data_IF_479506780688
#
_entry.id   IF_479506780688
#
_cell.length_a   1.000
_cell.length_b   1.000
_cell.length_c   1.000
_cell.angle_alpha   90.00
_cell.angle_beta   90.00
_cell.angle_gamma   90.00
#
_symmetry.space_group_name_H-M   'P 1'
#
loop_
_entity.id
_entity.type
_entity.pdbx_description
1 polymer ?
#
# COMPACT_ATOMS: atom_id res chain seq x y z
N UNK A 1 28.72 17.82 3.05
CA UNK A 1 27.42 17.85 2.29
C UNK A 1 26.74 16.90 3.56
N UNK A 2 25.55 17.40 4.09
CA UNK A 2 24.64 16.11 4.45
C UNK A 2 23.99 15.71 2.79
N UNK A 3 23.66 14.46 2.74
CA UNK A 3 22.89 13.72 2.07
C UNK A 3 21.38 14.05 1.87
N UNK A 4 20.88 14.50 1.11
CA UNK A 4 19.46 14.78 0.97
C UNK A 4 18.94 13.06 2.23
N UNK A 5 17.90 13.36 2.59
CA UNK A 5 16.89 11.94 2.68
C UNK A 5 16.17 12.19 1.66
N UNK A 6 16.94 11.17 0.98
CA UNK A 6 15.89 10.70 -0.43
C UNK A 6 15.37 9.81 0.22
N UNK A 7 13.52 9.97 0.79
CA UNK A 7 12.72 9.00 0.70
C UNK A 7 12.50 7.44 0.07
N UNK A 8 13.75 6.84 0.23
CA UNK A 8 14.06 5.24 0.11
C UNK A 8 12.63 4.53 -0.06
N UNK A 9 11.31 4.57 -0.32
CA UNK A 9 10.50 3.25 -0.64
C UNK A 9 11.18 2.23 -0.10
N UNK A 10 11.20 1.71 0.77
CA UNK A 10 11.20 0.21 0.69
C UNK A 10 10.80 -0.81 -0.47
N UNK A 11 11.95 -1.35 -1.37
CA UNK A 11 10.95 -2.64 -2.00
C UNK A 11 10.54 -3.40 -1.33
N UNK A 12 9.23 -3.73 -1.30
CA UNK A 12 8.03 -5.20 -1.13
C UNK A 12 8.82 -6.31 -1.92
N UNK A 13 9.09 -7.50 -1.27
CA UNK A 13 9.22 -8.70 -1.60
C UNK A 13 8.60 -9.80 -1.30
N UNK A 14 7.92 -10.16 -2.06
CA UNK A 14 6.47 -11.40 -1.86
C UNK A 14 5.49 -11.50 -2.99
N UNK A 15 4.46 -11.76 -3.05
CA UNK A 15 3.26 -12.28 -3.85
C UNK A 15 2.30 -12.26 -3.03
N UNK A 16 1.08 -12.01 -3.61
CA UNK A 16 -0.20 -12.37 -2.88
C UNK A 16 -1.53 -12.57 -3.62
N UNK A 17 -2.29 -13.59 -4.24
CA UNK A 17 -3.17 -13.82 -5.11
C UNK A 17 -4.41 -14.18 -4.25
N UNK A 18 -5.33 -12.86 -4.29
CA UNK A 18 -6.85 -13.16 -3.54
C UNK A 18 -6.50 -13.29 -2.35
N UNK A 19 -5.62 -12.47 -1.86
CA UNK A 19 -5.79 -12.10 -0.44
C UNK A 19 -6.66 -11.01 0.17
N UNK A 20 -7.32 -11.01 1.20
CA UNK A 20 -8.14 -9.58 1.93
C UNK A 20 -6.75 -8.72 1.66
N UNK A 21 -7.53 -7.62 1.31
CA UNK A 21 -7.11 -5.97 1.43
C UNK A 21 -6.13 -5.85 2.40
N UNK A 22 -6.16 -6.52 3.25
CA UNK A 22 -5.82 -5.78 4.85
C UNK A 22 -4.25 -6.30 5.30
N UNK A 23 -4.89 -8.11 4.65
CA UNK A 23 -4.10 -8.88 4.87
C UNK A 23 -2.60 -7.99 3.75
N UNK A 24 -2.65 -8.13 2.52
CA UNK A 24 -2.07 -7.30 1.38
C UNK A 24 -1.45 -6.04 2.05
N UNK A 25 -2.10 -5.17 2.32
CA UNK A 25 -1.73 -4.43 2.64
C UNK A 25 -0.92 -4.19 3.78
N UNK A 26 -0.94 -4.74 4.58
CA UNK A 26 0.16 -5.25 5.86
C UNK A 26 1.35 -5.94 5.89
N UNK A 27 1.09 -6.60 4.30
CA UNK A 27 2.76 -7.45 3.58
C UNK A 27 3.26 -6.01 2.94
N UNK A 28 2.42 -5.29 2.40
CA UNK A 28 3.29 -4.55 1.64
C UNK A 28 4.01 -3.13 2.07
N UNK A 29 3.15 -2.75 2.68
CA UNK A 29 3.36 -1.54 3.99
C UNK A 29 4.53 -1.59 5.27
N UNK A 30 5.34 -1.26 4.61
CA UNK A 30 6.62 -1.46 5.71
C UNK A 30 6.13 -1.05 7.71
N UNK A 31 6.87 -1.70 8.42
CA UNK A 31 6.27 -1.51 10.03
C UNK A 31 6.82 0.08 10.33
N UNK A 32 6.11 1.09 10.49
CA UNK A 32 6.17 2.57 11.05
C UNK A 32 4.89 3.34 10.36
N UNK A 33 4.69 2.95 9.25
CA UNK A 33 3.63 3.36 8.68
C UNK A 33 2.45 3.08 9.15
N UNK A 34 1.11 4.10 9.11
CA UNK A 34 -0.15 4.10 9.60
C UNK A 34 -0.62 3.89 8.23
N UNK A 35 -1.64 2.68 8.53
CA UNK A 35 -2.84 2.62 7.20
C UNK A 35 -4.22 3.10 8.06
N UNK A 36 -4.61 3.61 7.04
CA UNK A 36 -6.47 4.55 7.65
C UNK A 36 -6.95 3.72 6.38
N UNK A 37 -8.48 3.13 6.18
CA UNK A 37 -9.30 2.89 5.30
C UNK A 37 -10.44 3.98 5.05
N UNK A 38 -10.32 4.12 4.36
CA UNK A 38 -11.81 5.55 4.07
C UNK A 38 -12.96 4.93 4.21
N UNK A 39 -13.98 5.61 4.48
CA UNK A 39 -15.73 5.14 4.20
C UNK A 39 -15.88 4.66 2.99
N UNK A 40 -16.17 3.45 3.30
CA UNK A 40 -16.74 2.62 1.65
C UNK A 40 -15.46 1.68 1.51
N UNK A 41 -14.27 1.81 2.21
CA UNK A 41 -13.29 1.07 1.12
C UNK A 41 -13.45 -0.27 2.12
N UNK A 42 -13.31 -1.94 1.47
CA UNK A 42 -13.16 -2.75 2.05
C UNK A 42 -12.13 -3.50 2.05
N UNK A 43 -11.64 -3.73 3.70
CA UNK A 43 -10.47 -4.23 3.95
C UNK A 43 -10.45 -5.94 3.61
N UNK A 44 -11.63 -6.39 3.67
CA UNK A 44 -11.95 -8.07 3.32
C UNK A 44 -12.03 -7.80 1.97
N UNK A 45 -11.62 -7.18 1.10
CA UNK A 45 -11.94 -7.31 -0.60
C UNK A 45 -10.79 -7.86 -1.08
N UNK A 46 -10.87 -9.22 -1.95
CA UNK A 46 -9.50 -9.68 -2.77
C UNK A 46 -8.97 -8.79 -3.42
N UNK A 47 -7.49 -8.79 -3.28
CA UNK A 47 -6.69 -8.05 -4.01
C UNK A 47 -5.66 -9.40 -4.23
N UNK A 48 -5.00 -9.37 -5.22
CA UNK A 48 -3.61 -9.62 -5.67
C UNK A 48 -2.39 -8.69 -5.66
N UNK A 49 -1.13 -9.08 -5.16
CA UNK A 49 -0.25 -7.95 -5.33
C UNK A 49 1.10 -8.60 -5.63
N UNK A 50 1.63 -7.68 -6.12
CA UNK A 50 3.11 -8.32 -6.65
C UNK A 50 4.19 -7.60 -6.13
N UNK A 51 5.32 -8.02 -5.26
CA UNK A 51 6.32 -7.22 -4.74
C UNK A 51 7.45 -6.83 -6.30
N UNK A 52 8.45 -6.49 -5.97
CA UNK A 52 9.65 -6.03 -6.81
C UNK A 52 9.37 -4.54 -7.31
N UNK A 53 8.43 -3.82 -6.61
CA UNK A 53 8.70 -2.25 -6.64
C UNK A 53 8.30 -1.60 -5.41
N UNK A 54 8.51 -0.21 -5.45
CA UNK A 54 8.10 0.19 -4.24
C UNK A 54 6.93 0.33 -3.00
N UNK A 55 6.68 0.45 -2.12
CA UNK A 55 5.75 -0.30 -1.61
C UNK A 55 3.97 0.66 -1.76
N UNK A 56 4.49 2.27 -2.36
CA UNK A 56 3.40 2.79 -2.43
C UNK A 56 2.97 2.70 -3.48
N UNK A 57 3.75 2.04 -4.60
CA UNK A 57 3.35 2.01 -5.94
C UNK A 57 2.91 0.64 -5.98
N UNK A 58 3.18 -0.41 -5.27
CA UNK A 58 2.93 -1.56 -5.22
C UNK A 58 1.00 -1.32 -4.53
N UNK A 59 1.14 -0.72 -3.77
CA UNK A 59 -0.32 -0.80 -3.28
C UNK A 59 -1.10 -0.20 -3.90
N UNK A 60 -0.84 1.31 -4.29
CA UNK A 60 -1.48 1.88 -5.71
C UNK A 60 -1.94 1.28 -6.99
N UNK A 61 -1.21 0.01 -7.02
CA UNK A 61 -1.64 -0.91 -8.34
C UNK A 61 -2.41 -2.37 -7.60
N UNK A 62 -2.21 -2.52 -6.21
CA UNK A 62 -3.31 -3.56 -5.49
C UNK A 62 -4.87 -3.07 -5.69
N UNK A 63 -4.80 -1.78 -5.41
CA UNK A 63 -6.18 -1.05 -4.93
C UNK A 63 -6.99 -0.29 -6.30
N UNK A 64 -6.35 -0.10 -7.24
CA UNK A 64 -6.58 0.61 -8.49
C UNK A 64 -7.56 -0.36 -9.51
N UNK A 65 -8.06 -1.67 -9.53
CA UNK A 65 -8.96 -2.65 -9.75
C UNK A 65 -9.89 -2.50 -8.77
N UNK A 66 -9.83 -2.01 -7.70
CA UNK A 66 -11.59 -2.34 -6.58
C UNK A 66 -11.89 -0.91 -6.94
N UNK A 67 -11.00 0.01 -8.23
CA UNK A 67 -11.92 1.27 -7.84
C UNK A 67 -11.72 2.52 -6.79
N UNK A 68 -10.21 2.15 -6.39
CA UNK A 68 -9.57 2.64 -5.48
C UNK A 68 -8.38 3.30 -5.32
N UNK A 69 -8.21 4.66 -4.56
CA UNK A 69 -6.62 4.81 -4.68
C UNK A 69 -5.95 5.30 -3.37
N UNK A 70 -4.66 5.30 -3.21
CA UNK A 70 -4.14 5.64 -2.12
C UNK A 70 -3.82 7.34 -1.92
N UNK A 71 -3.69 7.30 -0.55
CA UNK A 71 -2.67 8.68 -0.21
C UNK A 71 -1.53 8.88 0.66
N UNK A 72 -0.79 8.76 0.22
CA UNK A 72 0.62 8.77 0.90
C UNK A 72 1.02 9.96 1.94
N UNK A 73 0.89 10.40 3.24
CA UNK A 73 1.43 11.44 3.73
C UNK A 73 2.89 10.91 4.48
N UNK A 74 3.56 11.80 4.92
CA UNK A 74 4.63 11.48 5.51
C UNK A 74 5.05 9.72 6.61
N UNK A 75 4.26 9.82 7.42
CA UNK A 75 3.85 8.21 7.86
C UNK A 75 2.73 7.86 8.02
N UNK A 76 2.22 7.41 7.36
CA UNK A 76 0.64 7.12 6.89
C UNK A 76 0.26 6.74 5.27
N UNK A 77 -0.46 6.09 5.03
CA UNK A 77 -1.56 5.68 4.09
C UNK A 77 -2.83 5.83 4.35
N UNK A 78 -3.79 6.28 3.42
CA UNK A 78 -4.97 6.53 3.45
C UNK A 78 -5.14 5.61 2.48
N UNK A 79 -6.32 4.49 1.99
CA UNK A 79 -6.72 4.06 1.18
C UNK A 79 -8.15 4.73 1.12
N UNK A 80 -8.54 5.22 0.09
CA UNK A 80 -10.07 5.77 -0.05
C UNK A 80 -10.38 5.27 -1.37
N UNK A 81 -11.86 5.34 -1.49
CA UNK A 81 -12.68 5.29 -2.79
C UNK A 81 -12.20 6.11 -3.88
N UNK A 82 -12.22 6.02 -4.84
CA UNK A 82 -12.25 6.89 -6.36
C UNK A 82 -13.25 7.54 -6.57
#
# INVERSE_FOLDING_TARGET
MPPSPVRHFRLTTGYGDHVPLAFAVRQIVPHGVRVTYGAGVDPSAAVSWQGGREWNKVLATTVSPLGERINVGRAQVTILKK
#
